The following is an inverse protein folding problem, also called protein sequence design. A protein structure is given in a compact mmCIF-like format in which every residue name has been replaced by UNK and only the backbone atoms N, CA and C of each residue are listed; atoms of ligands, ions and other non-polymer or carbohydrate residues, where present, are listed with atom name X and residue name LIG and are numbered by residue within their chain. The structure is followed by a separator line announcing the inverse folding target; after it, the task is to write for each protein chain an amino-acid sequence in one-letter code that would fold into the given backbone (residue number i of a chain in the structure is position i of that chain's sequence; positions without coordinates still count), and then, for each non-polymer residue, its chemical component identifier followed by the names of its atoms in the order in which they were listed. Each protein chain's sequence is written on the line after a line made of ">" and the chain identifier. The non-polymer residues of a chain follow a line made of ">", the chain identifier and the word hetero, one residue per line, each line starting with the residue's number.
data_IF_223556934746
#
_entry.id   IF_223556934746
#
_cell.length_a   1.000
_cell.length_b   1.000
_cell.length_c   1.000
_cell.angle_alpha   90.00
_cell.angle_beta   90.00
_cell.angle_gamma   90.00
#
_symmetry.space_group_name_H-M   'P 1'
#
loop_
_entity.id
_entity.type
_entity.pdbx_description
1 polymer ?
#
# COMPACT_ATOMS: atom_id res chain seq x y z
N UNK A 1 -14.60 -7.78 -5.17
CA UNK A 1 -13.53 -8.56 -6.48
C UNK A 1 -12.02 -8.65 -5.63
N UNK A 2 -11.48 -9.75 -6.07
CA UNK A 2 -9.58 -9.92 -6.01
C UNK A 2 -8.89 -9.04 -6.77
N UNK A 3 -8.16 -8.22 -6.13
CA UNK A 3 -7.11 -7.43 -6.85
C UNK A 3 -6.02 -7.64 -7.33
N UNK A 4 -5.60 -8.63 -6.14
CA UNK A 4 -4.13 -9.29 -5.63
C UNK A 4 -2.98 -9.36 -6.87
N UNK A 5 -3.76 -9.80 -8.15
CA UNK A 5 -3.13 -10.49 -9.61
C UNK A 5 -2.62 -8.93 -10.25
N UNK A 6 -3.20 -8.06 -9.36
CA UNK A 6 -2.73 -6.34 -10.31
C UNK A 6 -1.33 -5.97 -9.48
N UNK A 7 -0.69 -6.38 -7.95
CA UNK A 7 -0.21 -6.10 -7.65
C UNK A 7 1.50 -6.27 -8.08
N UNK A 8 2.15 -5.07 -8.30
CA UNK A 8 2.14 -3.91 -6.97
C UNK A 8 0.91 -2.76 -7.91
N UNK A 9 0.17 -2.42 -7.10
CA UNK A 9 -1.31 -1.70 -7.51
C UNK A 9 -0.73 0.21 -7.65
N UNK A 10 -0.08 0.01 -6.74
CA UNK A 10 0.24 1.62 -6.98
C UNK A 10 2.56 1.51 -5.98
N UNK A 11 3.25 2.80 -6.34
CA UNK A 11 4.32 2.55 -5.99
C UNK A 11 5.19 3.48 -5.54
N UNK A 12 5.06 4.01 -4.64
CA UNK A 12 5.71 5.62 -3.48
C UNK A 12 7.34 5.71 -3.47
N UNK A 13 7.65 6.65 -4.54
CA UNK A 13 8.85 7.11 -4.26
C UNK A 13 9.68 8.17 -4.11
N UNK A 14 10.97 8.22 -3.55
CA UNK A 14 11.40 9.70 -3.61
C UNK A 14 12.73 9.99 -3.95
N UNK A 15 12.85 10.86 -4.42
CA UNK A 15 14.57 11.15 -5.32
C UNK A 15 15.38 10.58 -4.10
N UNK A 16 15.67 10.96 -3.12
CA UNK A 16 16.50 10.79 -1.85
C UNK A 16 16.72 9.27 -1.88
N UNK A 17 16.37 8.20 -2.46
CA UNK A 17 17.03 6.84 -2.53
C UNK A 17 18.03 6.54 -3.58
N UNK A 18 18.00 7.78 -4.01
CA UNK A 18 19.45 7.62 -5.43
C UNK A 18 20.43 7.86 -4.50
N UNK A 19 21.06 8.51 -2.94
CA UNK A 19 21.85 8.92 -2.42
C UNK A 19 22.34 7.35 -1.37
N UNK A 20 23.24 7.04 -1.92
CA UNK A 20 23.53 5.29 -1.03
C UNK A 20 23.92 5.88 0.01
N UNK A 21 23.88 6.83 0.88
CA UNK A 21 24.47 7.31 2.50
C UNK A 21 22.57 7.68 2.68
N UNK A 22 21.56 7.72 2.77
CA UNK A 22 20.63 7.60 2.78
C UNK A 22 19.42 6.50 2.53
N UNK A 23 19.08 6.15 3.77
CA UNK A 23 17.79 4.89 4.18
C UNK A 23 16.87 5.49 4.09
N UNK A 24 15.57 4.91 3.22
CA UNK A 24 14.61 5.56 3.36
C UNK A 24 13.49 4.33 3.57
N UNK A 25 12.39 4.83 4.46
CA UNK A 25 11.50 3.58 5.16
C UNK A 25 10.03 4.24 4.38
N UNK A 26 8.90 3.50 3.28
CA UNK A 26 7.81 3.46 3.30
C UNK A 26 6.97 3.11 4.37
N UNK A 27 6.24 4.15 4.74
CA UNK A 27 4.94 3.53 5.58
C UNK A 27 3.44 4.06 5.24
N UNK A 28 2.73 3.48 5.24
CA UNK A 28 1.05 3.59 4.80
C UNK A 28 -0.15 3.98 6.24
N UNK A 29 -1.24 4.47 6.77
CA UNK A 29 -1.81 4.12 7.16
C UNK A 29 -3.60 4.78 6.96
N UNK A 30 -4.23 4.19 7.36
CA UNK A 30 -5.82 4.49 6.81
C UNK A 30 -6.44 3.26 7.02
N UNK A 31 -7.81 3.34 6.85
CA UNK A 31 -8.37 2.54 6.30
C UNK A 31 -8.35 0.97 5.24
N UNK A 32 -8.25 -0.51 5.80
CA UNK A 32 -7.52 -1.57 5.27
C UNK A 32 -5.60 -1.49 5.96
N UNK A 33 -5.55 -0.37 6.06
CA UNK A 33 -4.28 -0.79 6.81
C UNK A 33 -4.58 -0.61 8.30
N UNK A 34 -4.30 0.64 8.99
CA UNK A 34 -4.41 0.69 10.47
C UNK A 34 -5.54 0.88 10.70
N UNK A 35 -6.36 1.22 10.42
CA UNK A 35 -8.20 0.93 10.27
C UNK A 35 -8.92 -0.06 9.72
N UNK A 36 -9.96 -0.49 10.55
CA UNK A 36 -10.75 -1.78 9.88
C UNK A 36 -11.74 -1.61 8.65
N UNK A 37 -11.46 -2.75 7.61
CA UNK A 37 -10.69 -3.64 7.67
C UNK A 37 -9.31 -4.15 7.86
N UNK A 38 -8.36 -4.39 8.54
CA UNK A 38 -7.15 -4.59 8.63
C UNK A 38 -6.60 -5.38 7.88
N UNK A 39 -5.28 -4.83 7.36
CA UNK A 39 -4.54 -5.63 6.53
C UNK A 39 -4.35 -5.88 5.16
N UNK A 40 -5.57 -5.37 4.06
CA UNK A 40 -6.17 -5.04 2.89
C UNK A 40 -5.05 -4.93 2.35
N UNK A 41 -4.54 -3.57 2.59
CA UNK A 41 -3.47 -3.43 1.84
C UNK A 41 -2.01 -2.91 2.89
N UNK A 42 -0.65 -3.44 2.04
CA UNK A 42 0.63 -3.66 2.58
C UNK A 42 1.42 -2.84 1.93
N UNK A 43 2.39 -2.21 2.03
CA UNK A 43 3.36 -1.42 1.58
C UNK A 43 4.93 -1.88 2.00
N UNK A 44 5.87 -2.22 0.90
CA UNK A 44 7.08 -3.10 0.91
C UNK A 44 8.07 -1.56 1.48
N UNK A 45 8.41 -1.97 2.40
CA UNK A 45 9.02 -0.43 3.27
C UNK A 45 10.36 0.40 2.61
N UNK A 46 11.15 -0.91 1.68
CA UNK A 46 12.30 -0.79 1.31
C UNK A 46 12.05 -0.34 -0.54
N UNK A 47 11.20 -1.26 -1.14
CA UNK A 47 10.69 -0.78 -2.09
C UNK A 47 9.72 0.88 -3.15
N UNK A 48 8.67 0.75 -1.66
CA UNK A 48 7.28 1.48 -1.39
C UNK A 48 6.45 1.13 -2.90
N UNK A 49 6.83 -0.79 -2.91
CA UNK A 49 5.47 -1.11 -3.33
C UNK A 49 4.39 -1.25 -2.77
N UNK A 50 3.00 -0.56 -2.80
CA UNK A 50 2.12 -1.12 -2.47
C UNK A 50 1.07 -2.12 -3.07
N UNK A 51 0.56 -2.89 -2.00
CA UNK A 51 -0.03 -4.35 -2.79
C UNK A 51 -1.16 -4.10 -1.93
N UNK A 52 -2.29 -4.96 -2.97
CA UNK A 52 -3.56 -5.53 -1.52
C UNK A 52 -3.40 -6.81 -1.87
N UNK A 53 -4.63 -7.19 -0.69
CA UNK A 53 -3.69 -8.70 -0.02
C UNK A 53 -5.32 -9.70 -0.32
N UNK A 54 -6.43 -8.88 -0.29
CA UNK A 54 -7.89 -9.13 -0.27
C UNK A 54 -8.65 -9.02 -1.17
N UNK A 55 -9.94 -9.51 -1.00
CA UNK A 55 -10.88 -9.33 -1.87
C UNK A 55 -11.71 -7.37 -0.96
N UNK A 56 -12.11 -6.69 -1.60
CA UNK A 56 -12.60 -5.33 -2.14
C UNK A 56 -13.84 -5.66 -2.29
N UNK A 57 -14.90 -5.16 -1.45
CA UNK A 57 -16.07 -5.14 -1.45
C UNK A 57 -16.60 -3.85 -1.20
N UNK A 58 -17.31 -3.88 -2.95
CA UNK A 58 -18.01 -2.06 -3.23
C UNK A 58 -18.63 -1.76 -2.75
N UNK A 59 -19.69 -3.15 -2.23
CA UNK A 59 -21.38 -2.89 -1.45
C UNK A 59 -20.86 -2.10 -0.30
N UNK A 60 -19.76 -2.66 0.78
CA UNK A 60 -19.33 -1.92 2.22
C UNK A 60 -18.33 -1.15 1.93
N UNK A 61 -17.25 -0.41 0.80
CA UNK A 61 -16.52 0.75 0.90
C UNK A 61 -16.01 0.22 -0.86
N UNK A 62 -16.99 2.17 -0.82
CA UNK A 62 -16.48 2.26 -2.11
C UNK A 62 -15.27 3.05 -2.66
N UNK A 63 -14.60 3.33 -1.76
CA UNK A 63 -12.88 4.34 -1.70
C UNK A 63 -12.28 3.91 -0.35
N UNK A 64 -11.04 3.65 -0.50
CA UNK A 64 -9.90 3.94 0.32
C UNK A 64 -9.08 4.80 -0.05
N UNK A 65 -8.30 5.60 1.26
CA UNK A 65 -7.90 6.46 1.30
C UNK A 65 -6.55 6.27 1.95
N UNK A 66 -5.60 6.00 1.21
CA UNK A 66 -3.91 5.16 2.28
C UNK A 66 -3.14 5.93 1.60
#
# INVERSE_FOLDING_TARGET
>A
MDNSYKNPIARIRSDVKLDPKKRIRYSITGRGVTEPPLGLFIIDERTGDLNVTGIVDREEIDMFFV
#
